data_IF_182122196097
#
_entry.id   IF_182122196097
#
_cell.length_a   1.000
_cell.length_b   1.000
_cell.length_c   1.000
_cell.angle_alpha   90.00
_cell.angle_beta   90.00
_cell.angle_gamma   90.00
#
_symmetry.space_group_name_H-M   'P 1'
#
loop_
_entity.id
_entity.type
_entity.pdbx_description
1 polymer ?
#
# COMPACT_ATOMS: atom_id res chain seq x y z
N UNK A 1 -67.93 -8.34 19.46
CA UNK A 1 -66.81 -7.44 20.77
C UNK A 1 -65.20 -7.25 20.55
N UNK A 2 -64.73 -6.20 20.26
CA UNK A 2 -63.59 -5.91 20.01
C UNK A 2 -62.05 -7.10 20.91
N UNK A 3 -61.22 -7.75 19.91
CA UNK A 3 -60.17 -8.08 20.55
C UNK A 3 -59.00 -7.27 20.37
N UNK A 4 -59.25 -6.71 21.69
CA UNK A 4 -57.73 -5.26 21.49
C UNK A 4 -56.37 -5.80 21.15
N UNK A 5 -55.09 -5.67 20.06
CA UNK A 5 -54.42 -5.88 19.78
C UNK A 5 -53.41 -5.16 20.52
N UNK A 6 -52.23 -5.67 21.94
CA UNK A 6 -52.01 -5.46 22.23
C UNK A 6 -50.51 -5.31 21.87
N UNK A 7 -50.00 -4.06 21.34
CA UNK A 7 -48.77 -4.00 20.78
C UNK A 7 -47.71 -4.04 21.68
N UNK A 8 -46.90 -4.57 22.01
CA UNK A 8 -45.58 -4.53 22.64
C UNK A 8 -44.84 -3.58 22.35
N UNK A 9 -44.53 -3.03 22.54
CA UNK A 9 -43.49 -1.93 22.46
C UNK A 9 -42.31 -2.50 22.84
N UNK A 10 -41.41 -3.08 21.99
CA UNK A 10 -39.81 -3.81 22.21
C UNK A 10 -38.77 -2.16 22.28
N UNK A 11 -38.72 -1.85 23.67
CA UNK A 11 -37.62 -1.31 24.00
C UNK A 11 -36.43 -1.68 23.56
N UNK A 12 -35.50 -1.24 22.57
CA UNK A 12 -34.53 -1.71 21.80
C UNK A 12 -34.03 -1.09 23.12
N UNK A 13 -32.92 -1.61 23.64
CA UNK A 13 -31.71 -1.46 24.60
C UNK A 13 -30.46 -0.91 23.64
N UNK A 14 -30.38 0.10 24.00
CA UNK A 14 -29.40 1.31 22.58
C UNK A 14 -28.43 0.83 23.68
N UNK A 15 -27.27 0.12 23.40
CA UNK A 15 -26.07 -0.14 23.35
C UNK A 15 -24.94 1.20 23.20
N UNK A 16 -24.87 2.13 24.28
CA UNK A 16 -24.08 3.03 23.93
C UNK A 16 -23.02 2.63 23.97
N UNK A 17 -22.00 1.64 22.60
CA UNK A 17 -20.64 1.45 23.06
C UNK A 17 -20.00 2.55 23.23
N UNK A 18 -19.33 2.63 24.08
CA UNK A 18 -18.64 4.00 24.86
C UNK A 18 -17.06 3.38 24.64
N UNK A 19 -16.55 3.69 23.10
CA UNK A 19 -15.44 3.73 22.61
C UNK A 19 -14.51 4.55 24.16
N UNK A 20 -13.78 3.10 24.67
CA UNK A 20 -12.96 3.58 25.85
C UNK A 20 -11.58 3.70 24.89
N UNK A 21 -11.02 4.79 24.50
CA UNK A 21 -9.73 4.56 23.90
C UNK A 21 -8.54 4.00 24.80
N UNK A 22 -8.42 3.06 24.53
CA UNK A 22 -6.89 2.39 25.04
C UNK A 22 -6.31 3.39 25.21
N UNK A 23 -5.75 3.67 27.15
CA UNK A 23 -4.60 4.75 26.95
C UNK A 23 -3.44 4.08 26.59
N UNK A 24 -2.31 4.83 25.76
CA UNK A 24 -1.00 3.86 25.74
C UNK A 24 0.02 3.19 26.22
N UNK A 25 0.53 2.43 26.17
CA UNK A 25 1.49 1.66 27.21
C UNK A 25 3.03 2.03 27.20
N UNK A 26 2.64 2.65 28.64
CA UNK A 26 3.96 3.44 29.00
C UNK A 26 5.23 2.03 29.50
N UNK A 27 6.38 2.66 29.26
CA UNK A 27 7.10 1.77 30.17
C UNK A 27 7.10 0.67 29.19
N UNK A 28 8.09 0.27 28.05
CA UNK A 28 7.73 -0.27 27.35
C UNK A 28 9.55 -0.71 27.16
N UNK A 29 9.84 -1.88 26.57
CA UNK A 29 10.95 -2.51 27.27
C UNK A 29 11.84 -3.44 25.97
N UNK A 30 12.78 -3.83 25.73
CA UNK A 30 13.12 -5.03 24.34
C UNK A 30 13.64 -4.07 22.88
N UNK A 31 13.54 -4.77 22.08
CA UNK A 31 13.48 -4.28 20.35
C UNK A 31 12.01 -4.85 19.63
N UNK A 32 11.77 -3.71 19.02
CA UNK A 32 11.04 -3.79 18.25
C UNK A 32 10.97 -3.23 16.84
N UNK A 33 10.60 -4.72 15.61
CA UNK A 33 10.64 -4.12 14.08
C UNK A 33 9.65 -4.01 13.37
N UNK A 34 9.24 -3.04 12.52
CA UNK A 34 7.83 -3.51 11.76
C UNK A 34 8.39 -2.39 10.91
N UNK A 35 6.80 -1.99 10.39
CA UNK A 35 6.55 -1.40 8.85
C UNK A 35 5.90 -0.02 9.24
N UNK A 36 6.35 1.33 8.67
CA UNK A 36 5.45 2.45 9.18
C UNK A 36 4.63 3.09 7.76
N UNK A 37 4.02 3.87 7.47
CA UNK A 37 3.46 4.77 6.34
C UNK A 37 3.24 6.30 6.88
N UNK A 38 3.61 7.05 5.98
CA UNK A 38 3.66 8.45 6.37
C UNK A 38 2.42 8.71 5.61
N UNK A 39 1.60 10.08 6.45
CA UNK A 39 0.56 11.38 5.52
C UNK A 39 1.15 12.39 6.03
N UNK A 40 1.52 13.29 4.67
CA UNK A 40 1.81 14.47 5.21
C UNK A 40 1.14 15.79 4.58
N UNK A 41 0.37 16.64 5.79
CA UNK A 41 -0.42 17.50 5.77
C UNK A 41 -0.43 18.58 5.61
N UNK A 42 -1.02 19.57 5.02
CA UNK A 42 -0.91 21.29 4.77
C UNK A 42 -1.46 21.85 6.29
N UNK A 43 -1.29 22.48 6.97
CA UNK A 43 -1.58 23.68 8.08
C UNK A 43 -2.14 25.06 7.01
N UNK A 44 -3.36 25.51 7.79
CA UNK A 44 -4.18 24.48 8.67
C UNK A 44 -5.23 23.90 8.15
N UNK A 45 -5.13 23.40 7.06
CA UNK A 45 -6.40 23.15 6.31
C UNK A 45 -6.30 21.52 6.24
N UNK A 46 -5.62 20.84 6.97
CA UNK A 46 -5.70 19.15 7.14
C UNK A 46 -5.73 18.83 5.50
N UNK A 47 -5.32 19.65 4.53
CA UNK A 47 -5.45 18.73 3.37
C UNK A 47 -3.97 17.89 3.02
N UNK A 48 -3.91 16.88 2.48
CA UNK A 48 -3.01 15.62 2.30
C UNK A 48 -2.70 16.26 1.35
N UNK A 49 -0.73 16.96 1.77
CA UNK A 49 -0.28 16.66 0.06
C UNK A 49 1.07 15.47 0.25
N UNK A 50 0.93 14.35 0.83
CA UNK A 50 1.34 13.17 -0.10
C UNK A 50 1.47 12.06 1.09
N UNK A 51 1.31 11.06 0.68
CA UNK A 51 1.18 10.26 1.45
C UNK A 51 2.58 9.31 0.91
N UNK A 52 3.52 8.03 2.02
CA UNK A 52 4.84 7.24 1.73
C UNK A 52 4.29 6.11 0.97
N UNK A 53 5.17 5.99 -0.47
CA UNK A 53 4.32 4.82 -1.88
C UNK A 53 4.60 3.44 -1.07
N UNK A 54 5.51 3.42 0.02
CA UNK A 54 4.78 2.22 0.48
C UNK A 54 5.35 2.36 1.80
N UNK A 55 5.05 0.86 2.47
CA UNK A 55 5.32 0.72 4.01
C UNK A 55 7.19 0.75 4.16
N UNK A 56 7.60 1.06 5.20
CA UNK A 56 9.26 1.43 5.43
C UNK A 56 9.23 1.08 6.50
N UNK A 57 10.76 0.81 6.48
CA UNK A 57 10.84 -0.19 8.05
C UNK A 57 11.39 0.66 9.29
N UNK A 58 10.85 0.54 10.40
CA UNK A 58 11.42 1.11 11.24
C UNK A 58 11.98 0.33 12.84
N UNK A 59 12.94 0.17 13.61
CA UNK A 59 13.08 -0.70 14.50
C UNK A 59 13.06 0.49 16.19
N UNK A 60 12.73 0.01 16.86
CA UNK A 60 12.24 0.53 18.16
C UNK A 60 12.89 -0.05 19.43
N UNK A 61 14.20 0.51 19.95
CA UNK A 61 15.11 -0.24 20.87
C UNK A 61 14.81 0.30 22.11
N UNK A 62 13.38 -0.02 22.70
CA UNK A 62 12.89 0.45 24.25
C UNK A 62 14.27 0.87 24.89
N UNK A 63 15.05 -0.06 25.05
CA UNK A 63 16.24 -0.75 26.21
C UNK A 63 17.38 1.09 25.97
N UNK A 64 17.69 1.02 25.36
CA UNK A 64 18.47 1.94 24.52
C UNK A 64 18.10 3.50 24.53
N UNK A 65 16.10 3.44 24.05
CA UNK A 65 15.91 4.68 24.16
C UNK A 65 16.09 5.50 22.81
N UNK A 66 16.16 4.42 21.44
CA UNK A 66 16.39 5.17 20.29
C UNK A 66 15.56 4.19 19.62
N UNK A 67 15.26 5.22 17.95
CA UNK A 67 14.66 4.52 16.66
C UNK A 67 15.54 5.16 15.43
N UNK A 68 15.53 3.66 15.26
CA UNK A 68 15.62 3.68 13.63
C UNK A 68 14.73 3.98 12.42
N UNK A 69 14.33 5.23 12.03
CA UNK A 69 13.64 5.31 10.93
C UNK A 69 13.86 5.87 9.73
N UNK A 70 13.29 4.60 8.89
CA UNK A 70 14.12 5.04 7.07
C UNK A 70 13.11 5.67 6.39
N UNK A 71 13.45 6.94 5.36
CA UNK A 71 12.45 7.07 4.51
C UNK A 71 12.18 6.58 2.82
N UNK A 72 11.20 7.30 2.31
CA UNK A 72 10.74 6.68 1.15
C UNK A 72 10.67 7.84 0.17
N UNK A 73 9.95 7.62 -1.07
CA UNK A 73 9.39 9.03 -1.71
C UNK A 73 7.94 8.96 -1.14
N UNK A 74 7.32 10.34 -1.69
CA UNK A 74 6.52 10.97 -1.31
C UNK A 74 5.27 10.20 -2.37
N UNK A 75 3.88 10.06 -2.14
CA UNK A 75 2.81 10.06 -4.25
C UNK A 75 3.31 11.26 -4.78
N UNK A 76 3.44 12.52 -4.40
CA UNK A 76 4.16 13.66 -5.06
C UNK A 76 5.14 13.77 -5.81
N UNK A 77 6.33 12.84 -5.53
CA UNK A 77 7.21 12.82 -5.96
C UNK A 77 8.39 13.03 -5.14
N UNK A 78 8.00 13.47 -4.48
CA UNK A 78 9.63 13.91 -3.08
C UNK A 78 9.58 12.54 -2.14
N UNK A 79 11.39 12.60 -2.52
CA UNK A 79 11.64 11.78 -1.21
C UNK A 79 11.76 12.18 -0.17
N UNK A 80 11.64 11.69 0.81
CA UNK A 80 11.77 12.37 2.73
C UNK A 80 12.41 11.14 3.19
N UNK A 81 13.65 12.33 4.16
CA UNK A 81 13.77 10.92 4.92
C UNK A 81 14.08 11.72 6.40
N UNK A 82 14.13 10.98 7.79
CA UNK A 82 14.34 11.25 8.77
C UNK A 82 15.74 11.33 9.42
N UNK A 83 16.64 12.27 10.04
CA UNK A 83 17.82 12.40 10.31
C UNK A 83 17.85 12.43 11.89
N UNK A 84 18.94 12.11 12.50
CA UNK A 84 19.27 12.28 13.64
C UNK A 84 19.20 14.15 13.91
N UNK A 85 19.24 14.91 15.08
CA UNK A 85 19.17 16.48 15.13
C UNK A 85 20.47 16.76 14.49
N UNK A 86 19.91 17.83 13.92
CA UNK A 86 20.94 18.32 12.82
C UNK A 86 21.69 17.48 12.17
N UNK A 87 20.95 16.47 11.84
CA UNK A 87 21.95 15.11 10.65
C UNK A 87 23.57 15.45 11.61
N UNK A 88 23.77 14.74 12.65
CA UNK A 88 24.81 15.05 13.38
C UNK A 88 25.77 13.96 13.19
N UNK A 89 25.33 13.01 12.55
CA UNK A 89 25.87 11.33 12.04
C UNK A 89 25.00 11.10 10.50
N UNK A 90 25.62 11.65 9.11
CA UNK A 90 25.16 11.41 8.31
C UNK A 90 24.98 10.22 7.71
N UNK A 91 25.96 9.42 8.14
CA UNK A 91 26.16 7.92 7.96
C UNK A 91 25.15 6.98 8.99
N UNK A 92 24.61 7.33 10.12
CA UNK A 92 24.17 7.06 10.83
C UNK A 92 22.79 7.54 11.61
N UNK A 93 21.43 7.30 11.06
CA UNK A 93 20.56 7.92 11.88
C UNK A 93 20.02 7.18 12.71
N UNK A 94 20.13 7.69 14.05
CA UNK A 94 19.94 6.72 15.12
C UNK A 94 18.90 8.09 15.88
N UNK A 95 17.70 8.21 15.86
CA UNK A 95 16.68 9.33 16.55
C UNK A 95 16.93 8.80 18.00
N UNK A 96 17.16 9.74 19.48
CA UNK A 96 16.48 9.00 20.56
C UNK A 96 15.02 9.33 20.96
N UNK A 97 14.22 9.12 21.58
CA UNK A 97 13.36 9.59 22.46
C UNK A 97 13.12 9.51 23.68
N UNK A 98 11.95 9.85 24.51
CA UNK A 98 11.28 10.31 25.71
C UNK A 98 9.97 9.43 26.16
N UNK A 99 9.90 8.66 26.62
CA UNK A 99 8.96 8.01 27.54
C UNK A 99 8.35 9.28 28.34
N UNK A 100 6.71 9.69 27.60
CA UNK A 100 6.55 10.60 28.34
C UNK A 100 5.81 9.63 30.06
N UNK A 101 5.63 8.40 29.88
CA UNK A 101 5.49 8.11 30.95
C UNK A 101 3.75 7.62 31.40
N UNK A 102 2.79 7.90 30.17
CA UNK A 102 1.47 7.95 30.29
C UNK A 102 1.15 7.13 28.81
N UNK A 103 1.89 6.48 27.92
CA UNK A 103 1.66 5.56 26.68
C UNK A 103 1.97 6.61 25.95
N UNK A 104 2.44 7.96 25.51
CA UNK A 104 3.10 8.29 24.62
C UNK A 104 5.02 8.71 25.05
N UNK A 105 5.30 8.74 23.47
CA UNK A 105 6.34 8.52 23.21
C UNK A 105 6.76 9.53 22.07
N UNK A 106 8.15 10.37 22.34
CA UNK A 106 8.06 11.52 21.54
C UNK A 106 9.73 11.50 20.84
N UNK A 107 9.88 11.70 19.94
CA UNK A 107 11.07 11.29 19.15
C UNK A 107 11.61 12.48 19.08
N UNK A 108 12.88 12.75 18.37
CA UNK A 108 13.60 14.63 18.13
C UNK A 108 14.28 14.33 16.65
N UNK A 109 13.70 14.19 15.35
CA UNK A 109 14.15 13.94 14.35
C UNK A 109 14.58 15.30 13.30
N UNK A 110 15.09 15.28 12.78
CA UNK A 110 15.23 15.82 11.76
C UNK A 110 14.68 15.60 10.36
N UNK A 111 13.34 16.62 9.77
CA UNK A 111 12.74 16.03 8.69
C UNK A 111 13.56 16.47 7.30
N UNK A 112 13.42 15.48 6.33
CA UNK A 112 14.31 16.54 5.10
C UNK A 112 12.86 16.29 3.76
N UNK A 113 12.90 16.93 3.12
CA UNK A 113 12.28 17.04 1.91
C UNK A 113 13.51 17.30 0.94
N UNK A 114 13.81 16.31 0.40
CA UNK A 114 14.73 16.10 -1.05
C UNK A 114 14.12 16.44 -2.32
N UNK A 115 13.78 18.19 -2.45
CA UNK A 115 13.55 19.00 -3.51
C UNK A 115 14.53 20.41 -3.55
N UNK A 116 15.80 19.56 -4.85
CA UNK A 116 16.82 20.26 -4.85
C UNK A 116 16.23 21.93 -5.76
N UNK A 117 14.86 22.16 -5.91
CA UNK A 117 14.45 23.42 -6.35
C UNK A 117 14.22 24.08 -5.43
N UNK A 118 13.75 23.66 -4.37
CA UNK A 118 13.51 24.42 -2.82
C UNK A 118 14.51 24.27 -2.00
N UNK A 119 15.97 23.81 -2.31
CA UNK A 119 16.78 24.16 -1.50
C UNK A 119 17.28 22.82 -0.81
N UNK A 120 16.62 21.52 -1.03
CA UNK A 120 16.48 20.10 0.04
C UNK A 120 16.31 20.82 1.26
N UNK A 121 15.07 21.29 1.49
CA UNK A 121 14.44 21.92 2.94
C UNK A 121 14.62 20.80 4.09
N UNK A 122 14.98 21.29 4.91
CA UNK A 122 14.73 20.42 6.19
C UNK A 122 14.92 21.46 7.82
N UNK A 123 13.98 20.66 8.70
CA UNK A 123 14.00 21.26 10.17
C UNK A 123 14.14 20.11 10.96
N UNK A 124 14.40 20.44 12.14
CA UNK A 124 14.15 19.90 13.08
C UNK A 124 12.90 19.65 13.72
N UNK A 125 12.27 18.83 14.19
CA UNK A 125 10.80 18.88 14.85
C UNK A 125 11.25 17.84 15.69
N UNK A 126 9.75 17.78 16.56
CA UNK A 126 8.79 16.63 17.48
C UNK A 126 8.26 15.52 16.99
N UNK A 127 7.96 14.15 16.70
CA UNK A 127 6.75 13.86 16.28
C UNK A 127 6.62 12.76 17.75
N UNK A 128 5.46 12.76 18.14
CA UNK A 128 5.09 11.96 19.39
C UNK A 128 3.94 10.91 18.79
N UNK A 129 4.01 9.83 19.67
CA UNK A 129 2.94 8.70 19.09
C UNK A 129 2.75 8.01 20.62
N UNK A 130 0.96 7.31 20.19
CA UNK A 130 0.69 7.01 21.31
C UNK A 130 0.50 5.61 20.54
N UNK A 131 1.51 4.60 21.99
CA UNK A 131 1.76 3.35 21.28
C UNK A 131 1.21 2.37 22.30
N UNK A 132 0.43 1.42 21.23
CA UNK A 132 -0.55 0.92 22.54
C UNK A 132 0.13 -0.87 22.39
N UNK A 133 0.30 -1.49 23.09
CA UNK A 133 1.15 -3.11 22.93
C UNK A 133 -0.48 -3.50 23.27
N UNK A 134 -0.09 -4.99 22.34
CA UNK A 134 -0.86 -6.19 22.62
C UNK A 134 -0.35 -7.20 22.22
N UNK A 135 0.04 -8.22 23.08
CA UNK A 135 0.88 -9.55 23.53
C UNK A 135 2.51 -8.78 23.10
N UNK A 136 2.70 -9.25 21.96
CA UNK A 136 4.66 -8.98 21.24
C UNK A 136 4.33 -8.02 20.19
N UNK A 137 3.07 -6.90 19.99
CA UNK A 137 2.91 -6.28 19.14
C UNK A 137 2.30 -4.73 19.26
N UNK A 138 3.36 -3.97 18.98
CA UNK A 138 2.84 -2.56 18.83
C UNK A 138 2.33 -1.62 18.13
N UNK A 139 1.20 -1.34 18.08
CA UNK A 139 0.63 -0.32 17.41
C UNK A 139 0.80 1.03 18.05
N UNK A 140 1.68 1.99 16.78
CA UNK A 140 1.97 3.06 16.68
C UNK A 140 1.31 3.81 15.88
N UNK A 141 0.73 5.23 17.00
CA UNK A 141 -0.14 6.05 16.26
C UNK A 141 0.61 7.54 16.32
N UNK A 142 1.50 8.14 15.47
CA UNK A 142 1.09 9.71 15.48
C UNK A 142 -0.21 10.73 16.27
N UNK A 143 0.32 11.38 17.36
CA UNK A 143 -1.28 11.81 17.45
C UNK A 143 -0.82 13.46 17.47
N UNK A 144 -1.73 14.62 17.60
CA UNK A 144 -1.72 15.19 17.47
C UNK A 144 -1.26 16.06 18.46
N UNK A 145 0.22 16.68 18.08
CA UNK A 145 0.91 17.30 19.26
C UNK A 145 1.94 18.61 18.99
N UNK A 146 1.55 19.68 18.87
CA UNK A 146 2.34 20.81 18.87
C UNK A 146 2.28 21.83 20.22
N UNK A 147 3.32 22.41 19.84
CA UNK A 147 3.77 23.73 20.92
C UNK A 147 2.54 24.76 20.81
N UNK A 148 1.63 24.96 21.30
CA UNK A 148 0.61 25.71 21.65
C UNK A 148 -1.07 24.84 21.82
N UNK A 149 -2.20 25.39 20.42
CA UNK A 149 -3.20 25.44 20.51
C UNK A 149 -3.33 23.31 19.69
N UNK A 150 -3.66 22.69 19.54
CA UNK A 150 -3.80 21.34 18.95
C UNK A 150 -4.68 21.97 18.12
N UNK A 151 -4.67 22.16 16.52
CA UNK A 151 -5.37 22.29 15.66
C UNK A 151 -6.31 21.06 14.81
N UNK A 152 -6.29 19.85 15.09
CA UNK A 152 -6.77 18.14 15.00
C UNK A 152 -6.15 17.72 13.82
N UNK A 153 -4.55 18.13 13.56
CA UNK A 153 -3.89 17.83 12.21
C UNK A 153 -2.65 16.94 13.19
N UNK A 154 -3.07 15.55 12.65
CA UNK A 154 -1.85 14.22 13.39
C UNK A 154 -0.64 14.84 12.72
N UNK A 155 0.63 15.38 14.11
CA UNK A 155 1.92 15.13 13.75
C UNK A 155 2.43 16.33 14.22
N UNK A 156 3.41 17.43 14.29
CA UNK A 156 3.74 18.80 14.97
C UNK A 156 4.02 19.46 13.63
N UNK A 157 3.45 20.49 13.78
CA UNK A 157 3.76 21.64 12.39
C UNK A 157 5.26 21.90 12.31
N UNK A 158 6.07 21.90 11.02
CA UNK A 158 7.18 22.34 10.42
C UNK A 158 7.08 23.05 9.30
N UNK A 159 7.43 24.66 10.03
CA UNK A 159 7.21 25.83 9.21
C UNK A 159 8.43 25.67 8.23
N UNK A 160 7.96 25.75 6.58
CA UNK A 160 8.88 26.36 5.61
C UNK A 160 10.24 25.11 5.37
N UNK A 161 9.97 23.79 5.65
CA UNK A 161 10.02 23.02 5.14
C UNK A 161 9.35 22.58 3.63
N UNK A 162 8.01 22.98 3.63
CA UNK A 162 7.51 23.41 2.10
C UNK A 162 7.58 24.75 1.77
N UNK A 163 7.19 25.25 0.68
CA UNK A 163 6.59 26.38 0.75
C UNK A 163 5.14 26.66 1.41
N UNK A 164 4.77 25.76 2.03
CA UNK A 164 3.58 25.46 3.60
C UNK A 164 3.94 24.94 4.39
N UNK A 165 3.47 25.39 5.36
CA UNK A 165 3.84 24.59 7.22
C UNK A 165 3.21 23.25 6.76
N UNK A 166 3.65 22.13 7.15
CA UNK A 166 3.45 20.72 7.18
C UNK A 166 3.52 19.86 8.08
N UNK A 167 2.81 18.71 8.38
CA UNK A 167 2.26 17.94 9.67
C UNK A 167 2.44 16.49 8.93
N UNK A 168 4.04 15.87 9.25
CA UNK A 168 4.07 14.41 9.34
C UNK A 168 3.61 13.56 9.93
N UNK A 169 2.82 12.39 9.45
CA UNK A 169 2.22 11.81 10.86
C UNK A 169 2.40 10.35 10.01
N UNK A 170 3.84 9.78 10.66
CA UNK A 170 4.33 8.78 10.47
C UNK A 170 3.40 7.59 11.50
N UNK A 171 2.95 6.22 10.94
CA UNK A 171 2.65 5.58 11.96
C UNK A 171 2.60 3.97 11.44
N UNK A 172 2.32 3.03 12.46
CA UNK A 172 2.62 1.68 11.70
C UNK A 172 2.67 1.00 12.66
N UNK A 173 3.14 -0.52 12.83
CA UNK A 173 2.90 -1.70 13.79
C UNK A 173 4.45 -1.96 13.78
N UNK A 174 4.83 -2.60 14.81
CA UNK A 174 6.11 -3.05 15.24
C UNK A 174 5.81 -4.06 16.15
N UNK A 175 6.46 -5.77 16.04
CA UNK A 175 6.60 -6.89 16.79
C UNK A 175 7.92 -6.93 17.17
N UNK A 176 7.65 -7.42 18.55
CA UNK A 176 9.42 -7.89 19.35
C UNK A 176 10.25 -8.55 18.82
N UNK A 177 11.10 -8.60 18.76
CA UNK A 177 12.39 -9.03 17.94
C UNK A 177 12.78 -10.98 18.30
N UNK A 178 12.28 -11.29 17.91
CA UNK A 178 12.57 -13.02 18.30
C UNK A 178 11.40 -13.73 19.13
N UNK A 179 10.24 -13.04 19.42
CA UNK A 179 9.19 -13.45 19.77
C UNK A 179 7.76 -14.72 18.50
N UNK A 180 7.87 -15.25 18.81
CA UNK A 180 6.83 -16.30 18.29
C UNK A 180 5.41 -16.48 19.29
N UNK A 181 4.59 -15.69 18.10
CA UNK A 181 3.13 -15.57 19.37
C UNK A 181 2.20 -16.92 19.29
N UNK A 182 2.95 -17.65 18.23
CA UNK A 182 1.70 -18.71 18.45
C UNK A 182 2.57 -20.11 18.98
N UNK A 183 3.91 -19.72 19.09
CA UNK A 183 4.66 -21.39 19.92
C UNK A 183 4.85 -22.35 19.03
N UNK A 184 4.82 -22.19 17.64
CA UNK A 184 4.71 -23.01 16.75
C UNK A 184 6.12 -23.32 15.99
N UNK A 185 7.25 -22.70 16.29
CA UNK A 185 8.70 -22.34 15.91
C UNK A 185 8.82 -21.85 14.76
N UNK A 186 7.91 -20.81 14.24
CA UNK A 186 8.59 -20.09 12.75
C UNK A 186 8.40 -18.25 13.96
N UNK A 187 9.33 -17.82 13.58
CA UNK A 187 9.22 -16.50 14.26
C UNK A 187 8.24 -16.03 13.64
N UNK A 188 7.87 -14.37 14.39
CA UNK A 188 7.04 -13.41 14.06
C UNK A 188 7.20 -13.06 12.47
N UNK A 189 8.86 -13.14 12.73
CA UNK A 189 9.36 -11.97 11.76
C UNK A 189 9.63 -12.90 10.27
N UNK A 190 9.60 -14.11 10.59
CA UNK A 190 9.59 -15.07 9.33
C UNK A 190 8.01 -15.25 8.65
N UNK A 191 7.67 -15.28 10.12
CA UNK A 191 5.58 -15.23 9.85
C UNK A 191 5.62 -14.49 8.73
N UNK A 192 5.52 -12.92 9.04
CA UNK A 192 5.13 -11.62 8.55
C UNK A 192 6.07 -11.95 6.69
N UNK A 193 7.24 -12.48 6.63
CA UNK A 193 7.77 -12.22 5.75
C UNK A 193 7.01 -13.08 4.64
N UNK A 194 6.68 -14.71 5.04
CA UNK A 194 5.79 -15.48 4.85
C UNK A 194 4.84 -15.04 3.92
N UNK A 195 4.28 -13.90 4.60
CA UNK A 195 2.40 -13.44 4.50
C UNK A 195 1.54 -14.46 5.64
N UNK A 196 2.36 -14.61 6.13
CA UNK A 196 1.60 -15.63 7.61
C UNK A 196 0.94 -14.80 8.62
N UNK A 197 0.01 -15.14 9.32
CA UNK A 197 -0.48 -14.77 10.68
C UNK A 197 0.24 -14.81 11.52
N UNK A 198 1.50 -14.67 12.35
CA UNK A 198 1.85 -15.13 13.40
C UNK A 198 1.48 -15.61 14.53
N UNK A 199 0.21 -14.77 15.00
CA UNK A 199 -0.57 -15.30 15.91
C UNK A 199 -1.82 -16.79 15.80
N UNK A 200 -1.32 -16.86 14.66
CA UNK A 200 -2.87 -18.33 14.24
C UNK A 200 -1.76 -19.55 13.74
N UNK A 201 -2.08 -20.48 13.92
CA UNK A 201 -1.20 -22.10 13.70
C UNK A 201 -1.54 -22.38 12.53
N UNK A 202 -2.56 -21.66 12.04
CA UNK A 202 -3.13 -22.06 10.80
C UNK A 202 -3.56 -20.58 10.19
N UNK A 203 -3.41 -20.06 9.10
CA UNK A 203 -3.43 -18.65 8.26
C UNK A 203 -4.46 -19.33 7.34
N UNK A 204 -4.15 -19.97 6.59
CA UNK A 204 -5.69 -20.10 5.47
C UNK A 204 -6.85 -21.05 6.15
N UNK A 205 -6.73 -21.40 7.47
CA UNK A 205 -7.34 -21.62 7.87
C UNK A 205 -8.34 -22.94 7.88
N UNK A 206 -7.19 -23.68 6.95
CA UNK A 206 -7.93 -25.33 5.99
C UNK A 206 -7.62 -26.84 7.03
N UNK A 207 -6.92 -26.67 8.19
CA UNK A 207 -6.85 -27.33 9.10
C UNK A 207 -5.73 -28.11 9.07
N UNK A 208 -4.73 -27.59 8.20
CA UNK A 208 -3.36 -27.75 8.37
C UNK A 208 -2.29 -26.98 9.00
N UNK A 209 -1.50 -27.18 9.96
CA UNK A 209 -0.44 -25.76 10.61
C UNK A 209 0.73 -25.79 9.65
N UNK A 210 0.71 -23.82 9.61
CA UNK A 210 1.74 -23.18 8.72
C UNK A 210 2.97 -23.62 9.27
N UNK A 211 3.12 -24.65 9.81
CA UNK A 211 5.20 -24.95 10.63
C UNK A 211 5.02 -26.16 9.50
N UNK A 212 4.07 -27.01 8.90
CA UNK A 212 4.08 -28.24 8.22
C UNK A 212 4.11 -27.92 6.95
N UNK A 213 2.81 -26.96 6.54
CA UNK A 213 2.81 -26.41 4.99
C UNK A 213 4.43 -25.46 4.23
N UNK A 214 4.75 -24.87 5.17
CA UNK A 214 6.41 -24.15 5.27
C UNK A 214 7.36 -25.41 4.90
N UNK A 215 7.15 -26.17 5.86
CA UNK A 215 8.48 -27.24 5.91
C UNK A 215 9.72 -27.23 6.31
N UNK A 216 10.45 -28.09 6.04
CA UNK A 216 12.00 -27.61 7.12
C UNK A 216 12.83 -26.85 6.66
N UNK A 217 12.84 -25.89 5.16
CA UNK A 217 13.83 -25.12 5.16
C UNK A 217 12.35 -23.47 4.66
N UNK A 218 12.66 -22.49 5.93
CA UNK A 218 11.59 -21.48 5.52
C UNK A 218 12.20 -20.53 4.34
N UNK A 219 13.04 -20.86 3.97
CA UNK A 219 13.90 -20.15 2.92
C UNK A 219 13.45 -20.33 1.29
N UNK A 220 12.68 -21.29 1.79
CA UNK A 220 12.04 -22.12 0.46
C UNK A 220 10.77 -23.34 0.80
N UNK A 221 9.35 -22.24 1.29
CA UNK A 221 8.71 -22.98 1.63
C UNK A 221 8.08 -23.81 0.53
N UNK A 222 6.74 -24.78 1.14
CA UNK A 222 6.18 -25.27 0.21
C UNK A 222 5.68 -24.81 -1.05
N UNK A 223 5.58 -25.11 -2.29
CA UNK A 223 4.29 -24.61 -3.44
C UNK A 223 4.40 -25.57 -3.96
N UNK A 224 3.31 -26.63 -3.65
CA UNK A 224 3.00 -27.85 -4.48
C UNK A 224 2.39 -28.11 -5.68
N UNK A 225 1.61 -26.70 -6.19
CA UNK A 225 1.35 -26.87 -7.73
C UNK A 225 2.37 -25.87 -8.71
N UNK A 226 3.37 -25.12 -7.71
CA UNK A 226 4.55 -24.22 -8.43
C UNK A 226 3.76 -23.04 -8.90
N UNK A 227 2.87 -21.99 -8.29
CA UNK A 227 1.97 -21.05 -8.98
C UNK A 227 2.75 -19.87 -8.31
N UNK A 228 3.36 -20.36 -7.40
CA UNK A 228 4.20 -18.89 -6.90
C UNK A 228 3.85 -18.36 -5.06
N UNK A 229 2.30 -19.07 -5.23
CA UNK A 229 2.10 -18.68 -3.46
C UNK A 229 2.31 -20.11 -2.76
N UNK A 230 2.66 -20.13 -1.70
CA UNK A 230 2.83 -20.62 -0.47
C UNK A 230 1.72 -22.17 -0.03
N UNK A 231 1.94 -23.48 -0.43
CA UNK A 231 0.95 -24.22 0.69
C UNK A 231 0.28 -23.55 1.79
N UNK A 232 0.97 -22.75 2.33
CA UNK A 232 0.83 -22.47 3.87
C UNK A 232 -0.41 -21.15 3.85
N UNK A 233 -0.39 -20.63 2.53
CA UNK A 233 -1.12 -19.42 2.28
C UNK A 233 -2.72 -20.25 1.25
N UNK A 234 -2.44 -21.08 0.79
CA UNK A 234 -3.61 -21.97 -0.31
C UNK A 234 -4.66 -22.75 0.82
N UNK A 235 -5.65 -22.43 0.94
CA UNK A 235 -6.54 -23.25 1.65
C UNK A 235 -6.80 -24.46 0.72
N UNK A 236 -6.42 -25.90 1.47
CA UNK A 236 -6.74 -27.37 0.95
C UNK A 236 -6.36 -27.53 -0.48
N UNK A 237 -7.60 -28.41 -1.23
CA UNK A 237 -7.16 -28.82 -2.20
C UNK A 237 -6.39 -27.24 -3.17
N UNK A 238 -6.88 -26.17 -2.89
CA UNK A 238 -6.22 -25.20 -3.38
C UNK A 238 -4.52 -25.06 -3.87
N UNK A 239 -3.62 -25.48 -2.67
CA UNK A 239 -2.46 -25.97 -2.79
C UNK A 239 -2.33 -27.15 -3.91
N UNK A 240 -2.75 -27.56 -4.25
CA UNK A 240 -2.39 -28.59 -5.42
C UNK A 240 -2.94 -28.17 -7.12
N UNK A 241 -3.49 -27.16 -6.99
CA UNK A 241 -4.68 -26.52 -7.93
C UNK A 241 -4.05 -25.39 -8.85
N UNK A 242 -3.00 -25.59 -9.51
CA UNK A 242 -2.65 -24.44 -10.75
C UNK A 242 -3.40 -23.06 -11.43
N UNK A 243 -4.69 -23.99 -11.48
CA UNK A 243 -5.08 -23.30 -12.78
C UNK A 243 -6.09 -21.81 -11.54
N UNK A 244 -5.91 -21.96 -10.43
CA UNK A 244 -6.69 -20.99 -9.63
C UNK A 244 -6.39 -20.67 -8.45
N UNK A 245 -6.12 -19.55 -8.14
CA UNK A 245 -5.74 -18.68 -7.03
C UNK A 245 -6.63 -18.02 -6.37
N UNK A 246 -6.80 -18.34 -5.20
CA UNK A 246 -7.93 -17.26 -4.09
C UNK A 246 -7.28 -16.21 -3.22
N UNK A 247 -8.09 -15.34 -2.74
CA UNK A 247 -7.62 -14.53 -1.65
C UNK A 247 -6.16 -13.58 -1.79
N UNK A 248 -5.50 -13.37 -2.78
CA UNK A 248 -4.09 -12.83 -3.04
C UNK A 248 -4.39 -11.73 -2.50
N UNK A 249 -3.37 -11.21 -1.44
CA UNK A 249 -3.74 -10.01 -1.13
C UNK A 249 -3.29 -8.82 -1.80
N UNK A 250 -3.80 -7.67 -2.03
CA UNK A 250 -3.48 -6.30 -2.68
C UNK A 250 -3.06 -5.42 -1.49
N UNK A 251 -2.15 -3.97 -2.29
CA UNK A 251 -1.92 -3.32 -1.46
C UNK A 251 -2.78 -2.47 -0.62
N UNK A 252 -4.07 -2.18 -1.29
CA UNK A 252 -5.27 -1.90 0.15
C UNK A 252 -5.75 -2.64 1.06
N UNK A 253 -4.73 -3.76 1.33
CA UNK A 253 -5.32 -5.04 2.08
C UNK A 253 -6.91 -5.51 1.57
N UNK A 254 -7.43 -4.96 0.51
CA UNK A 254 -8.68 -6.39 -0.56
C UNK A 254 -7.79 -7.87 -0.97
N UNK A 255 -8.72 -8.04 -1.37
CA UNK A 255 -8.17 -9.65 -1.96
C UNK A 255 -8.63 -9.59 -3.35
N UNK A 256 -7.63 -10.70 -4.28
CA UNK A 256 -8.20 -10.78 -5.68
C UNK A 256 -7.74 -12.26 -5.86
N UNK A 257 -9.16 -12.76 -6.32
CA UNK A 257 -8.97 -14.43 -6.61
C UNK A 257 -8.71 -14.42 -8.66
N UNK A 258 -7.69 -15.38 -8.97
CA UNK A 258 -7.36 -15.96 -10.12
C UNK A 258 -7.70 -16.99 -10.63
N UNK A 259 -8.53 -17.18 -12.00
CA UNK A 259 -8.52 -18.49 -12.27
C UNK A 259 -8.64 -18.55 -14.04
N UNK A 260 -7.59 -19.39 -14.31
CA UNK A 260 -7.68 -19.85 -15.99
C UNK A 260 -8.44 -21.00 -16.41
N UNK A 261 -8.78 -21.09 -17.53
CA UNK A 261 -9.21 -22.59 -17.98
C UNK A 261 -8.60 -23.94 -17.11
N UNK A 262 -9.48 -24.95 -16.53
CA UNK A 262 -9.43 -26.54 -15.80
C UNK A 262 -7.94 -26.70 -16.81
N UNK A 263 -7.60 -26.98 -18.11
CA UNK A 263 -6.57 -26.93 -18.61
C UNK A 263 -5.40 -26.69 -18.84
N UNK A 264 -5.28 -25.29 -18.08
CA UNK A 264 -4.08 -24.44 -18.22
C UNK A 264 -3.47 -24.30 -16.75
N UNK A 265 -2.28 -23.55 -16.37
CA UNK A 265 -1.53 -23.50 -15.64
C UNK A 265 -1.48 -22.14 -15.04
N UNK A 266 -1.30 -20.87 -13.88
CA UNK A 266 -0.62 -19.97 -13.63
C UNK A 266 0.85 -20.43 -13.05
N UNK A 267 1.33 -19.92 -13.24
CA UNK A 267 3.25 -19.54 -12.49
C UNK A 267 2.76 -18.09 -12.11
N UNK A 268 4.21 -17.73 -11.18
CA UNK A 268 4.95 -16.69 -10.79
C UNK A 268 3.83 -15.36 -10.60
N UNK A 269 3.16 -16.16 -9.87
CA UNK A 269 1.49 -14.50 -9.32
C UNK A 269 2.18 -13.82 -8.33
N UNK A 270 2.46 -12.63 -8.46
CA UNK A 270 2.33 -11.66 -7.29
C UNK A 270 1.95 -10.26 -7.38
N UNK A 271 2.17 -9.68 -6.31
CA UNK A 271 1.51 -8.16 -6.33
C UNK A 271 2.49 -7.20 -5.63
N UNK A 272 2.54 -6.52 -6.86
CA UNK A 272 3.92 -5.28 -6.57
C UNK A 272 3.11 -4.01 -6.60
N UNK A 273 3.87 -2.67 -6.47
CA UNK A 273 3.56 -1.43 -6.45
C UNK A 273 3.40 -0.58 -7.90
N UNK A 274 2.58 -0.60 -8.38
CA UNK A 274 2.32 0.47 -9.80
C UNK A 274 3.03 2.15 -9.55
N UNK A 275 3.80 2.50 -8.11
CA UNK A 275 4.94 3.21 -8.33
C UNK A 275 6.00 3.14 -8.32
N UNK A 276 6.64 3.68 -8.69
CA UNK A 276 8.74 3.82 -9.01
C UNK A 276 9.29 4.24 -8.18
N UNK A 277 10.31 3.92 -7.59
CA UNK A 277 11.52 4.61 -6.61
C UNK A 277 12.42 5.16 -7.55
N UNK A 278 12.58 6.31 -7.11
CA UNK A 278 13.24 7.31 -7.86
C UNK A 278 14.95 7.01 -7.43
N UNK A 279 15.51 6.58 -8.59
CA UNK A 279 17.08 6.10 -8.28
C UNK A 279 17.77 7.15 -7.91
N UNK A 280 18.20 7.44 -6.69
CA UNK A 280 19.54 8.23 -5.61
C UNK A 280 20.02 9.37 -6.73
N UNK A 281 18.78 10.57 -6.96
CA UNK A 281 19.07 11.63 -7.81
C UNK A 281 20.30 12.47 -7.34
N UNK A 282 21.57 12.48 -7.90
CA UNK A 282 22.32 13.71 -7.81
C UNK A 282 22.27 14.83 -8.46
N UNK A 283 21.34 15.16 -9.12
CA UNK A 283 21.38 16.19 -10.30
C UNK A 283 19.82 16.98 -10.51
N UNK A 284 19.03 18.25 -10.54
CA UNK A 284 18.29 18.96 -11.04
C UNK A 284 17.86 18.39 -12.42
N UNK A 285 18.00 17.70 -12.75
CA UNK A 285 17.63 17.19 -14.23
C UNK A 285 16.39 16.60 -14.38
N UNK A 286 15.96 15.53 -13.49
CA UNK A 286 15.06 14.23 -13.47
C UNK A 286 13.96 14.88 -12.39
N UNK A 287 13.15 15.79 -12.28
CA UNK A 287 12.24 16.12 -11.16
C UNK A 287 11.17 16.93 -11.93
N UNK A 288 11.09 17.35 -13.38
CA UNK A 288 10.09 18.00 -13.28
C UNK A 288 9.19 17.25 -15.21
N UNK A 289 9.74 15.97 -15.27
CA UNK A 289 8.94 15.31 -16.44
C UNK A 289 8.49 13.58 -15.72
N UNK A 290 8.80 13.33 -14.25
CA UNK A 290 8.71 11.66 -14.18
C UNK A 290 7.32 11.81 -13.60
N UNK A 291 6.44 11.42 -13.89
CA UNK A 291 5.44 10.27 -13.25
C UNK A 291 6.01 9.50 -12.83
N UNK A 292 5.90 9.39 -11.37
CA UNK A 292 6.03 7.94 -10.73
C UNK A 292 5.40 6.99 -10.55
N UNK A 293 4.88 6.96 -11.56
CA UNK A 293 3.46 5.51 -11.28
C UNK A 293 3.87 5.36 -12.76
N UNK A 294 4.37 3.49 -13.03
CA UNK A 294 4.27 3.12 -14.22
C UNK A 294 3.06 3.08 -15.17
N UNK A 295 2.23 3.88 -15.14
CA UNK A 295 0.96 3.68 -15.28
C UNK A 295 0.60 4.90 -15.67
N UNK A 296 -0.78 5.69 -16.19
CA UNK A 296 -0.89 7.09 -16.76
C UNK A 296 -1.06 8.08 -15.16
N UNK A 297 0.08 9.45 -15.89
CA UNK A 297 0.13 9.79 -14.92
C UNK A 297 -1.20 10.63 -14.08
N UNK A 298 -1.67 10.84 -12.90
CA UNK A 298 -2.58 11.47 -12.33
C UNK A 298 -3.29 10.73 -12.21
N UNK A 299 -3.32 8.85 -12.04
CA UNK A 299 -4.08 7.90 -12.24
C UNK A 299 -3.61 7.36 -10.17
N UNK A 300 -4.79 6.93 -9.39
CA UNK A 300 -3.97 6.02 -8.51
C UNK A 300 -4.57 5.11 -8.75
N UNK A 301 -3.36 4.05 -7.86
CA UNK A 301 -3.29 2.43 -8.51
C UNK A 301 -3.04 1.94 -7.06
N UNK A 302 -4.12 2.17 -5.97
CA UNK A 302 -4.38 1.37 -4.94
C UNK A 302 -4.06 0.04 -4.41
N UNK A 303 -4.97 -0.60 -5.99
CA UNK A 303 -4.54 -1.85 -5.44
C UNK A 303 -2.96 -2.81 -5.98
N UNK A 304 -2.26 -2.09 -6.39
CA UNK A 304 -0.89 -2.32 -6.72
C UNK A 304 -1.28 -2.30 -8.77
N UNK A 305 0.03 -3.78 -8.87
CA UNK A 305 0.24 -4.60 -9.98
C UNK A 305 0.16 -5.87 -9.89
N UNK A 306 -0.92 -6.40 -10.63
CA UNK A 306 -0.72 -8.39 -10.51
C UNK A 306 0.45 -8.81 -11.92
N UNK A 307 1.23 -9.29 -11.22
CA UNK A 307 1.55 -10.21 -12.16
C UNK A 307 1.44 -11.64 -12.24
N UNK A 308 1.44 -12.52 -13.28
CA UNK A 308 1.12 -13.85 -13.36
C UNK A 308 1.90 -14.20 -14.68
N UNK A 309 2.05 -15.44 -14.94
CA UNK A 309 2.44 -16.57 -16.27
C UNK A 309 1.02 -17.33 -16.58
N UNK A 310 1.23 -17.26 -17.69
CA UNK A 310 -0.03 -18.44 -18.00
C UNK A 310 0.69 -19.73 -18.92
N UNK A 311 0.66 -20.74 -18.67
CA UNK A 311 0.85 -21.94 -19.68
C UNK A 311 -0.73 -22.64 -20.28
N UNK A 312 -0.36 -22.29 -21.68
CA UNK A 312 -1.55 -23.15 -22.46
C UNK A 312 -1.00 -24.52 -22.81
N UNK A 313 -1.27 -25.69 -22.26
CA UNK A 313 -1.37 -26.56 -22.22
C UNK A 313 -1.66 -27.28 -23.82
N UNK A 314 -2.65 -26.49 -24.49
CA UNK A 314 -2.94 -26.77 -25.61
C UNK A 314 -2.66 -25.46 -26.70
N UNK A 315 -1.46 -26.07 -27.30
CA UNK A 315 -0.47 -25.71 -28.45
C UNK A 315 -1.82 -25.21 -29.99
N UNK A 316 -2.64 -25.44 -29.75
CA UNK A 316 -3.85 -24.85 -30.77
C UNK A 316 -4.51 -23.16 -30.62
N UNK A 317 -4.14 -23.20 -29.53
CA UNK A 317 -4.40 -21.75 -28.51
C UNK A 317 -3.35 -21.00 -28.53
N UNK A 318 -3.40 -19.65 -29.37
CA UNK A 318 -2.64 -18.52 -28.98
C UNK A 318 -3.06 -17.50 -28.19
N UNK A 319 -4.63 -17.72 -27.68
CA UNK A 319 -5.09 -16.97 -26.73
C UNK A 319 -6.24 -17.27 -25.56
N UNK A 320 -6.23 -16.92 -24.34
CA UNK A 320 -7.20 -17.47 -23.18
C UNK A 320 -7.75 -16.49 -22.65
N UNK A 321 -8.46 -16.48 -21.63
CA UNK A 321 -9.55 -15.90 -20.96
C UNK A 321 -9.00 -16.20 -19.27
N UNK A 322 -8.82 -15.01 -18.25
CA UNK A 322 -8.28 -14.99 -17.13
C UNK A 322 -9.23 -14.75 -16.37
N UNK A 323 -9.88 -14.96 -15.08
CA UNK A 323 -11.04 -14.06 -14.45
C UNK A 323 -10.41 -14.16 -13.68
N UNK A 324 -10.81 -12.53 -13.18
CA UNK A 324 -10.37 -11.68 -12.00
C UNK A 324 -11.77 -11.42 -10.96
N UNK A 325 -11.36 -11.70 -10.22
CA UNK A 325 -12.71 -11.52 -8.67
C UNK A 325 -12.08 -10.66 -7.43
N UNK A 326 -12.47 -9.08 -7.61
CA UNK A 326 -11.86 -8.74 -6.32
C UNK A 326 -13.02 -8.87 -5.17
N UNK A 327 -12.47 -8.77 -3.49
CA UNK A 327 -13.46 -9.29 -2.67
C UNK A 327 -14.26 -7.82 -2.50
N UNK A 328 -13.54 -6.85 -3.29
CA UNK A 328 -14.52 -5.29 -2.62
C UNK A 328 -15.01 -5.22 -4.71
N UNK A 329 -16.31 -3.97 -4.69
CA UNK A 329 -16.41 -3.50 -5.92
C UNK A 329 -15.40 -3.27 -6.90
N UNK A 330 -15.29 -3.42 -8.04
CA UNK A 330 -14.72 -2.84 -9.32
C UNK A 330 -14.91 -1.52 -9.00
N UNK A 331 -13.97 -0.55 -9.82
CA UNK A 331 -14.50 0.78 -9.47
C UNK A 331 -15.24 1.07 -10.44
N UNK A 332 -16.25 2.52 -10.00
CA UNK A 332 -17.44 3.04 -11.26
C UNK A 332 -16.83 3.18 -12.65
N UNK A 333 -15.98 3.87 -12.81
CA UNK A 333 -14.94 3.93 -13.73
C UNK A 333 -14.06 3.30 -14.08
N UNK A 334 -13.96 1.97 -14.14
CA UNK A 334 -12.79 0.81 -14.56
C UNK A 334 -11.65 1.25 -15.84
N UNK A 335 -10.74 0.94 -15.49
CA UNK A 335 -9.53 1.05 -16.18
C UNK A 335 -8.70 -0.18 -15.71
N UNK A 336 -8.29 -0.77 -17.18
CA UNK A 336 -7.08 -1.77 -17.08
C UNK A 336 -5.90 -1.61 -18.02
N UNK A 337 -4.84 -1.23 -16.84
CA UNK A 337 -3.61 -0.74 -18.06
C UNK A 337 -2.85 -2.23 -18.24
N UNK A 338 -2.05 -2.81 -18.88
CA UNK A 338 -0.96 -3.98 -19.23
C UNK A 338 -0.15 -3.43 -19.48
N UNK A 339 1.00 -4.22 -19.08
CA UNK A 339 2.64 -3.88 -19.45
C UNK A 339 2.71 -4.18 -20.90
N UNK A 340 3.56 -3.11 -21.21
CA UNK A 340 4.13 -3.66 -22.93
C UNK A 340 5.71 -4.41 -22.78
N UNK A 341 5.28 -5.64 -23.66
CA UNK A 341 7.09 -5.93 -23.92
C UNK A 341 7.80 -4.88 -24.13
N UNK A 342 7.71 -4.06 -25.58
CA UNK A 342 8.71 -3.76 -25.89
C UNK A 342 9.32 -2.22 -25.48
N UNK A 343 7.97 -1.65 -24.82
CA UNK A 343 8.37 -0.75 -24.11
C UNK A 343 8.54 -0.40 -22.47
N UNK A 344 8.28 -1.71 -21.86
CA UNK A 344 8.02 -1.45 -20.63
C UNK A 344 7.52 -0.90 -19.83
N UNK A 345 6.01 0.12 -20.60
CA UNK A 345 5.40 1.00 -19.76
C UNK A 345 4.17 0.38 -20.14
N UNK A 346 3.24 0.68 -18.94
CA UNK A 346 1.87 0.25 -18.83
C UNK A 346 1.01 0.53 -19.85
N UNK A 347 -0.14 0.52 -20.72
CA UNK A 347 -0.73 1.15 -21.78
C UNK A 347 -2.34 0.52 -21.08
N UNK A 348 -3.00 1.57 -21.52
CA UNK A 348 -4.75 1.03 -21.69
C UNK A 348 -5.38 -0.22 -22.46
N UNK A 349 -5.97 -1.37 -21.50
CA UNK A 349 -6.21 -2.30 -22.41
C UNK A 349 -7.49 -1.86 -23.15
N UNK A 350 -7.01 -2.28 -24.59
CA UNK A 350 -8.46 -2.47 -25.45
C UNK A 350 -10.22 -2.89 -24.84
N UNK A 351 -10.62 -2.13 -24.91
CA UNK A 351 -12.72 -2.72 -24.31
C UNK A 351 -12.74 -3.94 -25.33
N UNK A 352 -12.05 -4.29 -26.19
CA UNK A 352 -12.67 -5.56 -26.87
C UNK A 352 -11.77 -6.44 -26.12
N UNK A 353 -10.49 -6.53 -25.35
CA UNK A 353 -9.91 -7.70 -24.51
C UNK A 353 -10.51 -7.88 -23.08
N UNK A 354 -11.18 -6.83 -22.70
CA UNK A 354 -12.30 -7.19 -21.42
C UNK A 354 -13.63 -7.09 -21.09
N UNK A 355 -14.16 -7.89 -20.32
CA UNK A 355 -15.08 -7.89 -20.04
C UNK A 355 -16.20 -7.63 -18.64
N UNK A 356 -16.09 -6.29 -18.16
CA UNK A 356 -16.80 -6.58 -16.60
C UNK A 356 -17.80 -7.74 -16.45
N UNK A 357 -17.66 -8.52 -15.64
CA UNK A 357 -18.70 -9.63 -15.18
C UNK A 357 -20.26 -9.65 -14.92
N UNK A 358 -19.70 -8.82 -13.48
CA UNK A 358 -20.62 -8.63 -12.49
C UNK A 358 -19.68 -7.44 -11.82
N UNK A 359 -20.32 -7.11 -10.41
CA UNK A 359 -19.69 -6.05 -9.56
C UNK A 359 -18.22 -5.93 -9.02
N UNK A 360 -18.01 -7.55 -9.53
CA UNK A 360 -16.84 -7.48 -8.36
C UNK A 360 -15.69 -8.72 -9.56
N UNK A 361 -16.44 -9.03 -10.40
CA UNK A 361 -15.34 -9.79 -11.75
C UNK A 361 -15.60 -9.33 -12.98
N UNK A 362 -13.97 -9.74 -13.25
CA UNK A 362 -13.56 -9.13 -15.12
C UNK A 362 -13.23 -10.34 -15.40
N UNK A 363 -13.27 -10.09 -16.45
CA UNK A 363 -12.47 -11.37 -17.90
C UNK A 363 -11.40 -10.38 -18.33
N UNK A 364 -10.58 -10.56 -18.88
CA UNK A 364 -9.06 -10.28 -19.70
C UNK A 364 -8.80 -11.34 -20.73
N UNK A 365 -8.67 -11.13 -21.64
CA UNK A 365 -8.34 -12.01 -22.87
C UNK A 365 -6.50 -11.62 -23.13
N UNK A 366 -5.90 -12.26 -22.93
CA UNK A 366 -4.13 -12.57 -23.06
C UNK A 366 -3.68 -13.42 -24.27
N UNK A 367 -2.52 -13.13 -25.02
CA UNK A 367 -2.51 -13.98 -26.32
C UNK A 367 -1.12 -13.92 -26.07
N UNK A 368 -0.62 -15.17 -26.68
CA UNK A 368 0.67 -15.36 -26.88
C UNK A 368 1.33 -14.99 -27.57
N UNK A 369 2.27 -14.03 -27.97
CA UNK A 369 3.27 -13.12 -28.83
C UNK A 369 2.52 -12.36 -29.40
N UNK A 370 1.75 -12.16 -28.54
CA UNK A 370 0.92 -10.43 -28.47
C UNK A 370 2.11 -9.13 -27.92
N UNK A 371 1.68 -7.88 -27.40
CA UNK A 371 2.63 -6.81 -27.20
C UNK A 371 2.22 -6.28 -25.67
N UNK A 372 1.42 -7.50 -25.09
CA UNK A 372 1.03 -7.58 -23.65
C UNK A 372 1.90 -8.69 -23.21
N UNK A 373 2.43 -9.79 -23.59
CA UNK A 373 3.21 -10.72 -23.47
C UNK A 373 4.61 -10.87 -23.40
N UNK A 374 4.76 -10.53 -21.86
CA UNK A 374 6.16 -9.66 -21.31
C UNK A 374 7.48 -10.70 -22.02
N UNK A 375 7.50 -11.93 -22.34
CA UNK A 375 8.94 -12.53 -22.79
C UNK A 375 8.97 -12.13 -24.29
N UNK A 376 7.83 -11.89 -25.12
CA UNK A 376 8.03 -11.60 -26.37
C UNK A 376 8.30 -12.85 -26.99
N UNK A 377 8.31 -13.76 -26.89
CA UNK A 377 8.46 -15.32 -27.52
C UNK A 377 6.76 -16.39 -27.86
N UNK A 378 6.94 -17.31 -28.49
CA UNK A 378 5.86 -17.87 -28.99
C UNK A 378 6.12 -19.59 -28.44
N UNK A 379 5.89 -19.64 -27.53
CA UNK A 379 6.18 -20.30 -26.44
C UNK A 379 5.08 -21.47 -25.79
N UNK A 380 3.81 -21.04 -25.23
CA UNK A 380 2.57 -21.13 -24.82
C UNK A 380 2.93 -20.51 -23.35
N UNK A 381 3.25 -19.79 -23.54
CA UNK A 381 3.54 -18.87 -22.31
C UNK A 381 3.33 -17.65 -22.19
N UNK A 382 2.03 -17.30 -21.09
CA UNK A 382 2.18 -15.66 -21.50
C UNK A 382 2.46 -14.88 -20.01
N UNK A 383 3.53 -14.31 -20.70
CA UNK A 383 3.47 -13.38 -19.24
C UNK A 383 3.14 -12.10 -19.04
N UNK A 384 2.40 -11.61 -18.31
CA UNK A 384 1.43 -10.99 -17.91
C UNK A 384 1.41 -10.03 -16.61
N UNK A 385 1.65 -8.90 -16.93
CA UNK A 385 1.30 -7.80 -15.87
C UNK A 385 0.49 -6.54 -15.94
N UNK A 386 -0.38 -6.50 -14.91
CA UNK A 386 -1.76 -5.68 -15.52
C UNK A 386 -2.17 -4.44 -14.39
N UNK A 387 -2.35 -3.48 -13.93
CA UNK A 387 -3.11 -3.01 -13.01
C UNK A 387 -4.16 -2.22 -12.94
N UNK A 388 -5.18 -2.07 -12.10
CA UNK A 388 -6.83 -2.12 -12.18
C UNK A 388 -6.63 -0.89 -11.54
N UNK A 389 -7.42 0.25 -12.34
CA UNK A 389 -7.58 1.93 -11.61
C UNK A 389 -8.75 2.29 -12.05
N UNK A 390 -9.18 3.47 -11.04
CA UNK A 390 -10.47 4.17 -11.39
C UNK A 390 -10.19 5.63 -12.19
N UNK A 391 -11.08 5.75 -13.35
CA UNK A 391 -10.83 6.99 -14.11
C UNK A 391 -11.40 8.22 -12.85
N UNK A 392 -10.26 8.99 -12.47
CA UNK A 392 -10.25 10.24 -11.59
C UNK A 392 -10.52 11.51 -12.65
N UNK A 393 -9.56 11.35 -13.57
CA UNK A 393 -9.16 12.42 -14.78
C UNK A 393 -10.34 13.39 -15.20
N UNK A 394 -11.53 12.72 -14.75
CA UNK A 394 -12.56 13.16 -15.63
C UNK A 394 -13.22 13.61 -17.30
N UNK A 395 -13.89 12.95 -17.48
CA UNK A 395 -13.91 12.81 -19.37
C UNK A 395 -12.75 13.53 -19.95
N UNK A 396 -12.20 12.65 -20.71
CA UNK A 396 -11.69 12.00 -22.08
C UNK A 396 -12.32 11.17 -22.41
N UNK A 397 -13.32 10.71 -23.19
CA UNK A 397 -13.06 9.50 -23.91
C UNK A 397 -12.05 9.69 -25.45
N UNK A 398 -11.05 9.33 -24.59
CA UNK A 398 -10.31 8.83 -26.01
C UNK A 398 -10.72 8.17 -26.89
N UNK A 399 -11.14 8.83 -28.52
CA UNK A 399 -11.30 7.68 -29.24
C UNK A 399 -9.77 7.36 -29.67
N UNK A 400 -9.23 5.55 -29.80
CA UNK A 400 -8.15 5.70 -30.07
C UNK A 400 -8.08 6.48 -31.32
N UNK A 401 -6.88 6.85 -31.48
CA UNK A 401 -5.52 8.08 -32.93
C UNK A 401 -4.51 8.38 -32.40
N UNK A 402 -3.24 7.44 -32.43
CA UNK A 402 -2.39 8.13 -32.67
C UNK A 402 -1.33 9.19 -31.95
N UNK A 403 -0.30 9.12 -31.20
CA UNK A 403 0.71 10.00 -31.23
C UNK A 403 0.85 11.54 -30.96
N UNK A 404 1.85 11.91 -29.74
CA UNK A 404 2.39 12.76 -29.69
C UNK A 404 2.47 13.24 -28.01
N UNK A 405 3.11 13.57 -27.85
CA UNK A 405 3.83 13.77 -26.11
C UNK A 405 4.24 15.54 -26.10
N UNK A 406 4.34 16.19 -24.69
CA UNK A 406 4.65 17.10 -24.55
C UNK A 406 3.15 18.31 -24.21
N UNK A 407 3.42 19.24 -22.78
CA UNK A 407 2.78 20.60 -23.16
C UNK A 407 1.42 20.74 -22.00
N UNK A 408 0.95 19.44 -21.69
CA UNK A 408 0.04 19.32 -21.31
C UNK A 408 0.01 19.48 -19.34
N UNK A 409 1.03 19.09 -18.72
CA UNK A 409 1.34 19.34 -17.02
C UNK A 409 1.26 20.61 -16.31
N UNK A 410 1.67 21.55 -17.13
CA UNK A 410 1.77 22.88 -16.77
C UNK A 410 0.84 23.28 -16.57
N UNK A 411 -0.85 23.42 -17.50
CA UNK A 411 -2.07 23.72 -17.18
C UNK A 411 -2.86 23.86 -16.11
N UNK A 412 -2.37 22.49 -15.59
CA UNK A 412 -3.41 21.74 -14.59
C UNK A 412 -3.41 22.13 -13.40
N UNK A 413 -1.88 22.85 -12.84
CA UNK A 413 -1.45 23.29 -11.50
C UNK A 413 -2.43 24.74 -11.40
N UNK A 414 -2.29 25.29 -12.81
CA UNK A 414 -1.99 26.71 -12.93
C UNK A 414 -4.41 27.01 -12.94
N UNK A 415 -4.85 26.11 -13.44
CA UNK A 415 -6.51 25.90 -13.39
C UNK A 415 -7.04 25.55 -12.27
N UNK A 416 -6.66 25.07 -10.96
CA UNK A 416 -6.82 24.58 -9.93
C UNK A 416 -6.66 26.28 -9.22
N UNK A 417 -5.86 27.06 -9.51
CA UNK A 417 -5.48 28.60 -9.13
C UNK A 417 -6.49 29.45 -9.58
N UNK A 418 -6.99 29.13 -10.53
CA UNK A 418 -7.98 30.02 -10.89
C UNK A 418 -9.43 29.80 -10.59
N UNK A 419 -9.56 28.63 -10.47
CA UNK A 419 -11.23 28.13 -10.09
C UNK A 419 -11.72 29.28 -8.34
N UNK A 420 -10.63 29.37 -7.69
CA UNK A 420 -10.70 30.05 -6.65
C UNK A 420 -11.35 31.51 -6.30
N UNK A 421 -10.57 32.12 -6.98
CA UNK A 421 -10.61 33.28 -7.26
C UNK A 421 -11.85 33.86 -7.62
N UNK A 422 -12.86 32.80 -7.84
CA UNK A 422 -14.07 33.56 -8.51
C UNK A 422 -15.06 33.01 -7.61
N UNK A 423 -15.16 32.41 -6.35
CA UNK A 423 -15.56 32.44 -5.30
C UNK A 423 -15.44 33.32 -4.36
N UNK A 424 -14.51 34.45 -4.22
CA UNK A 424 -14.52 35.19 -3.25
C UNK A 424 -14.94 36.57 -3.23
N UNK A 425 -15.96 36.67 -4.69
CA UNK A 425 -16.72 37.63 -4.99
C UNK A 425 -17.95 37.48 -5.36
N UNK A 426 -18.53 37.29 -3.72
CA UNK A 426 -19.98 36.83 -3.75
C UNK A 426 -20.35 36.98 -2.52
N UNK A 427 -20.14 38.16 -1.51
CA UNK A 427 -20.45 38.74 -0.11
C UNK A 427 -20.09 39.96 0.13
N UNK A 428 -20.72 40.84 -0.54
CA UNK A 428 -20.97 42.38 0.19
C UNK A 428 -22.38 42.82 -0.16
#
# INVERSE_FOLDING_TARGET
MKKQIKKYLLLGAIFVSTNIYAAGTAGLTGVYTGDYQITVRAHPTGNVLGYGVRSVPWTWDFDKKEVVITGTTLSVGFNYAFHDIDNADPDNDIINFVDNTDGTYTIFPQFQIYKPDLGNPRANTTITFEIIKTDNSLEINTIDAEDGVLDGILGTQIPGVFPLTIEPAPMGTARLVGADCNDDGISDEDAIRLGLDPCKLDTDGDGIPDYIEVGEDINNPKDSDGDGIIDALEAGDLAFSSNSIEDIKLLNDSTISISVEESMNLQNVSVESMETEIPDNTGIGDLIEDDLTLGEPGLEYSLGNLTFTTVLNDSSKDSTTVTLKLSSFLPEKLLIYMKEYESQVYSLLDSNKWEKVDDNTIKITITDLDGKDLDGLKNNEIKTSLAIAQNTLGQIERKDESAGGSIYSLLLLLSLIFLQKKFMKRKI
#
